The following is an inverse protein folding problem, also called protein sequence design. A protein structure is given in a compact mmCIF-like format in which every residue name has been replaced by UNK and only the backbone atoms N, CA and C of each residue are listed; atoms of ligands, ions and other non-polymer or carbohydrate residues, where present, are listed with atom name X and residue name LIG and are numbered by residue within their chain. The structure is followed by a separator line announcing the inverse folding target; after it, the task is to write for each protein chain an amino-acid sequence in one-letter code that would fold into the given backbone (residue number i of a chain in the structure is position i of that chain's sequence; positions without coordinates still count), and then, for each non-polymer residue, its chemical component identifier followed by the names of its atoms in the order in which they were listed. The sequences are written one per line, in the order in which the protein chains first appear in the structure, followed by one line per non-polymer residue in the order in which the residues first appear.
data_IF_892994889292
#
_entry.id   IF_892994889292
#
_cell.length_a   1.000
_cell.length_b   1.000
_cell.length_c   1.000
_cell.angle_alpha   90.00
_cell.angle_beta   90.00
_cell.angle_gamma   90.00
#
_symmetry.space_group_name_H-M   'P 1'
#
loop_
_entity.id
_entity.type
_entity.pdbx_description
1 polymer ?
#
# COMPACT_ATOMS: atom_id res chain seq x y z
N UNK A 1 -5.51 -21.62 1.88
CA UNK A 1 -4.32 -20.60 1.20
C UNK A 1 -3.86 -19.92 2.17
N UNK A 2 -2.01 -19.58 1.82
CA UNK A 2 -1.16 -18.61 3.01
C UNK A 2 -1.35 -17.16 1.69
N UNK A 3 -1.83 -16.31 1.97
CA UNK A 3 -1.93 -14.91 1.40
C UNK A 3 -1.46 -14.08 1.28
N UNK A 4 -0.15 -14.52 2.38
CA UNK A 4 0.72 -13.59 3.25
C UNK A 4 0.49 -12.25 4.20
N UNK A 5 -1.03 -12.42 4.44
CA UNK A 5 -1.81 -10.69 5.09
C UNK A 5 -3.13 -11.69 5.92
N UNK A 6 -3.13 -10.95 7.11
CA UNK A 6 -4.57 -11.06 7.38
C UNK A 6 -5.97 -10.74 6.99
N UNK A 7 -6.85 -11.95 6.18
CA UNK A 7 -7.83 -11.98 5.86
C UNK A 7 -8.80 -11.18 6.58
N UNK A 8 -8.67 -11.52 7.76
CA UNK A 8 -9.96 -11.49 9.04
C UNK A 8 -10.22 -9.85 9.44
N UNK A 9 -11.56 -8.95 9.19
CA UNK A 9 -11.18 -8.06 9.40
C UNK A 9 -10.75 -6.76 8.95
N UNK A 10 -10.63 -6.88 7.60
CA UNK A 10 -10.05 -5.79 6.60
C UNK A 10 -11.18 -5.61 5.57
N UNK A 11 -11.09 -4.19 5.96
CA UNK A 11 -11.89 -3.09 4.75
C UNK A 11 -11.04 -2.20 4.06
N UNK A 12 -11.69 -2.62 2.73
CA UNK A 12 -10.81 -1.77 1.34
C UNK A 12 -11.66 -0.72 0.98
N UNK A 13 -11.29 0.10 0.80
CA UNK A 13 -11.95 1.28 -0.07
C UNK A 13 -10.86 1.66 -0.88
N UNK A 14 -11.96 2.06 -2.17
CA UNK A 14 -11.19 2.85 -3.21
C UNK A 14 -11.60 3.89 -3.63
N UNK A 15 -10.69 4.88 -3.82
CA UNK A 15 -10.79 6.47 -3.51
C UNK A 15 -10.27 6.93 -5.02
N UNK A 16 -11.15 7.71 -6.09
CA UNK A 16 -10.17 8.65 -6.59
C UNK A 16 -10.96 10.18 -6.72
N UNK A 17 -10.29 10.65 -5.87
CA UNK A 17 -10.41 11.92 -5.71
C UNK A 17 -10.05 12.95 -6.46
N UNK A 18 -9.17 12.81 -7.69
CA UNK A 18 -8.76 12.95 -8.97
C UNK A 18 -9.84 13.91 -9.83
N UNK A 19 -11.30 12.69 -9.71
CA UNK A 19 -12.18 12.89 -10.59
C UNK A 19 -13.03 14.19 -9.61
N UNK A 20 -13.25 14.79 -8.77
CA UNK A 20 -13.67 15.91 -8.01
C UNK A 20 -13.75 17.11 -8.73
N UNK A 21 -12.35 17.40 -9.22
CA UNK A 21 -11.71 18.68 -10.08
C UNK A 21 -11.35 19.80 -9.08
N UNK A 22 -10.30 18.96 -7.84
CA UNK A 22 -9.61 19.37 -7.26
C UNK A 22 -7.74 19.38 -7.85
N UNK A 23 -7.33 20.28 -7.70
CA UNK A 23 -5.80 20.35 -7.89
C UNK A 23 -5.22 19.47 -7.15
N UNK A 24 -3.65 19.07 -7.67
CA UNK A 24 -3.16 17.72 -7.34
C UNK A 24 -2.45 17.90 -5.60
N UNK A 25 -2.41 19.06 -5.08
CA UNK A 25 -2.27 19.87 -3.74
C UNK A 25 -3.31 19.10 -2.97
N UNK A 26 -4.43 19.72 -3.28
CA UNK A 26 -5.80 19.09 -2.21
C UNK A 26 -5.97 18.01 -2.79
N UNK A 27 -6.07 17.24 -3.58
CA UNK A 27 -6.25 15.81 -3.79
C UNK A 27 -5.11 14.80 -2.45
N UNK A 28 -4.16 15.47 -2.60
CA UNK A 28 -2.87 14.94 -1.38
C UNK A 28 -3.27 15.39 -0.04
N UNK A 29 -3.96 16.41 0.82
CA UNK A 29 -4.21 16.97 1.48
C UNK A 29 -5.46 16.02 1.84
N UNK A 30 -6.68 15.75 0.78
CA UNK A 30 -7.77 14.72 1.12
C UNK A 30 -7.67 13.64 1.82
N UNK A 31 -6.47 13.13 0.85
CA UNK A 31 -5.96 11.51 1.11
C UNK A 31 -5.78 11.48 2.93
N UNK A 32 -4.79 12.39 3.62
CA UNK A 32 -4.07 12.15 4.52
C UNK A 32 -5.53 12.83 5.01
N UNK A 33 -6.26 13.66 5.49
CA UNK A 33 -7.39 13.61 6.12
C UNK A 33 -8.58 12.51 6.05
N UNK A 34 -8.99 12.09 4.87
CA UNK A 34 -9.53 10.77 5.37
C UNK A 34 -8.70 9.74 6.30
N UNK A 35 -7.68 9.55 5.67
CA UNK A 35 -6.82 8.31 6.73
C UNK A 35 -6.64 8.66 8.06
N UNK A 36 -5.89 10.04 8.53
CA UNK A 36 -6.28 10.32 10.01
C UNK A 36 -7.91 10.38 10.54
N UNK A 37 -8.74 10.64 10.32
CA UNK A 37 -10.30 10.37 10.52
C UNK A 37 -10.82 9.19 10.21
N UNK A 38 -10.26 8.17 9.41
CA UNK A 38 -10.81 6.67 9.37
C UNK A 38 -9.73 5.77 10.49
N UNK A 39 -8.21 6.46 10.40
CA UNK A 39 -7.76 6.29 12.17
C UNK A 39 -8.23 5.99 12.87
N UNK A 40 -9.06 7.26 13.09
CA UNK A 40 -9.59 7.84 14.59
C UNK A 40 -10.76 7.82 15.08
N UNK A 41 -11.31 6.24 14.45
CA UNK A 41 -12.66 6.18 14.72
C UNK A 41 -13.11 4.95 15.46
N UNK A 42 -13.72 4.97 16.49
CA UNK A 42 -13.76 3.89 17.34
C UNK A 42 -14.04 2.70 16.81
N UNK A 43 -13.05 1.45 16.70
CA UNK A 43 -12.86 -0.14 16.29
C UNK A 43 -12.13 -0.12 15.41
N UNK A 44 -11.29 0.72 14.92
CA UNK A 44 -10.73 0.89 13.82
C UNK A 44 -9.14 0.22 14.68
N UNK A 45 -8.38 -0.73 14.23
CA UNK A 45 -7.24 -0.83 15.12
C UNK A 45 -6.08 0.10 14.14
N UNK A 46 -5.86 -0.15 12.89
CA UNK A 46 -4.94 0.08 12.21
C UNK A 46 -5.41 0.75 10.62
N UNK A 47 -5.04 1.81 10.23
CA UNK A 47 -5.48 2.01 8.69
C UNK A 47 -4.53 2.82 7.89
N UNK A 48 -4.05 2.28 6.81
CA UNK A 48 -2.85 2.87 5.98
C UNK A 48 -3.53 2.80 4.12
N UNK A 49 -2.76 3.31 3.25
CA UNK A 49 -2.94 3.49 2.08
C UNK A 49 -2.18 2.84 1.44
N UNK A 50 -2.52 2.49 -0.02
CA UNK A 50 -1.67 1.41 -1.10
C UNK A 50 -2.21 1.98 -2.30
N UNK A 51 -1.56 2.66 -2.92
CA UNK A 51 -1.82 2.47 -4.53
C UNK A 51 -2.05 1.81 -5.48
N UNK A 52 -1.77 0.41 -5.01
CA UNK A 52 -1.41 -0.72 -6.26
C UNK A 52 -3.06 -1.46 -4.83
N UNK A 53 -4.19 -1.71 -5.05
CA UNK A 53 -5.10 -2.53 -4.01
C UNK A 53 -4.94 -3.79 -3.81
N UNK A 54 -5.19 -4.46 -3.04
CA UNK A 54 -4.89 -5.90 -2.78
C UNK A 54 -5.98 -6.53 -3.58
N UNK A 55 -5.45 -7.46 -4.55
CA UNK A 55 -6.50 -8.63 -4.75
C UNK A 55 -6.96 -7.74 -6.29
N UNK A 56 -6.41 -6.92 -6.41
CA UNK A 56 -7.04 -5.69 -7.72
C UNK A 56 -6.56 -6.25 -8.96
N UNK A 57 -5.69 -7.62 -9.39
CA UNK A 57 -5.13 -8.05 -10.59
C UNK A 57 -4.39 -7.01 -10.99
N UNK A 58 -4.13 -5.62 -10.40
CA UNK A 58 -3.13 -4.81 -11.13
C UNK A 58 -1.59 -4.75 -10.60
N UNK A 59 -1.08 -4.50 -11.42
CA UNK A 59 0.68 -4.59 -11.05
C UNK A 59 1.08 -3.18 -11.80
N UNK A 60 2.19 -2.93 -10.87
CA UNK A 60 3.53 -2.14 -11.39
C UNK A 60 4.30 -2.27 -11.48
N UNK A 61 5.15 -2.68 -12.35
CA UNK A 61 6.59 -2.85 -12.77
C UNK A 61 7.52 -1.57 -12.38
N UNK A 62 8.70 -2.69 -11.57
CA UNK A 62 9.89 -1.65 -10.79
C UNK A 62 10.92 -0.63 -11.22
N UNK A 63 11.13 -1.84 -12.19
CA UNK A 63 12.59 -1.41 -13.55
C UNK A 63 13.96 -1.69 -12.16
N UNK A 64 13.88 -1.64 -10.87
CA UNK A 64 14.78 -1.74 -9.91
C UNK A 64 15.74 -2.96 -10.37
N UNK A 65 17.08 -2.94 -10.16
CA UNK A 65 17.98 -3.58 -10.12
C UNK A 65 18.59 -3.67 -9.09
N UNK A 66 18.75 -5.30 -8.21
CA UNK A 66 19.74 -5.56 -7.01
C UNK A 66 21.14 -5.24 -8.18
N UNK A 67 21.71 -5.14 -7.06
CA UNK A 67 23.79 -5.35 -6.75
C UNK A 67 23.84 -6.37 -6.93
N UNK A 68 24.70 -6.60 -8.27
CA UNK A 68 24.92 -8.14 -8.15
C UNK A 68 23.90 -8.98 -9.01
N UNK A 69 23.24 -8.54 -9.15
CA UNK A 69 22.22 -9.90 -9.64
C UNK A 69 21.60 -9.55 -11.33
N UNK A 70 21.96 -10.69 -11.74
CA UNK A 70 21.63 -10.46 -13.65
C UNK A 70 20.76 -11.12 -13.88
N UNK A 71 19.43 -10.36 -14.55
CA UNK A 71 18.26 -11.14 -15.20
C UNK A 71 18.28 -12.47 -15.95
N UNK A 72 17.70 -13.62 -15.64
CA UNK A 72 17.50 -14.87 -16.70
C UNK A 72 16.50 -13.99 -17.72
N UNK A 73 16.91 -14.90 -19.08
CA UNK A 73 15.73 -14.85 -19.91
C UNK A 73 14.07 -14.86 -19.41
N UNK A 74 12.93 -13.77 -19.83
CA UNK A 74 11.77 -14.05 -19.29
C UNK A 74 11.83 -13.58 -17.90
N UNK A 75 12.76 -13.18 -16.98
CA UNK A 75 12.93 -12.45 -15.92
C UNK A 75 11.79 -10.76 -15.93
N UNK A 76 10.89 -10.51 -15.23
CA UNK A 76 10.14 -9.50 -15.50
C UNK A 76 10.66 -8.27 -14.73
N UNK A 77 11.19 -8.77 -13.57
CA UNK A 77 12.05 -7.89 -12.48
C UNK A 77 10.81 -7.64 -11.30
N UNK A 78 11.33 -6.75 -10.40
CA UNK A 78 10.40 -7.15 -9.19
C UNK A 78 9.28 -6.03 -9.55
N UNK A 79 8.01 -5.93 -8.76
CA UNK A 79 6.73 -5.37 -9.21
C UNK A 79 6.81 -4.12 -7.74
N UNK A 80 6.45 -3.27 -8.17
CA UNK A 80 6.58 -2.20 -7.09
C UNK A 80 5.12 -1.55 -6.39
N UNK A 81 4.99 -1.25 -5.39
CA UNK A 81 3.49 -0.35 -5.09
C UNK A 81 3.93 0.98 -3.86
N UNK A 82 3.05 1.81 -3.87
CA UNK A 82 3.45 2.64 -2.52
C UNK A 82 2.31 2.54 -2.03
N UNK A 83 2.87 2.59 -0.39
CA UNK A 83 2.05 2.48 0.73
C UNK A 83 2.62 3.40 1.60
N UNK A 84 1.04 3.72 2.35
CA UNK A 84 1.46 4.15 3.57
C UNK A 84 1.98 3.88 4.87
N UNK A 85 3.00 4.75 6.04
CA UNK A 85 2.93 3.90 6.95
C UNK A 85 2.32 3.16 7.59
N UNK A 86 2.68 2.00 8.23
CA UNK A 86 2.18 0.90 9.18
C UNK A 86 1.15 0.08 8.01
N UNK A 87 1.27 0.15 6.41
CA UNK A 87 1.04 -0.85 6.33
C UNK A 87 1.11 -2.41 6.12
N UNK A 88 1.78 -2.48 6.28
CA UNK A 88 2.73 -3.90 7.06
C UNK A 88 1.85 -4.68 8.29
N UNK A 89 1.94 -3.70 9.29
CA UNK A 89 1.06 -3.70 10.23
C UNK A 89 -0.48 -3.74 9.92
N UNK A 90 -1.22 -3.30 9.50
CA UNK A 90 -2.54 -2.95 8.85
C UNK A 90 -3.40 -4.54 8.84
N UNK A 91 -2.01 -4.85 7.70
CA UNK A 91 -2.73 -6.02 7.19
C UNK A 91 -1.87 -7.35 7.53
N UNK A 92 -1.10 -7.04 8.86
CA UNK A 92 -0.43 -8.32 9.49
C UNK A 92 0.39 -8.87 8.61
N UNK A 93 1.07 -8.17 8.00
CA UNK A 93 2.03 -9.05 7.54
C UNK A 93 3.79 -8.78 7.76
N UNK A 94 3.98 -9.73 8.18
CA UNK A 94 5.58 -10.01 9.28
C UNK A 94 6.49 -9.09 8.75
N UNK A 95 7.24 -8.56 9.15
CA UNK A 95 8.63 -8.24 8.71
C UNK A 95 9.81 -8.90 9.07
N UNK A 96 10.46 -9.71 8.33
CA UNK A 96 11.14 -10.55 9.20
C UNK A 96 12.59 -10.04 9.62
N UNK A 97 13.26 -8.55 8.79
CA UNK A 97 14.34 -8.59 9.13
C UNK A 97 14.27 -6.85 9.05
N UNK A 98 14.67 -5.83 9.50
CA UNK A 98 14.33 -4.17 9.60
C UNK A 98 13.51 -3.50 10.66
N UNK A 99 12.67 -2.78 9.79
CA UNK A 99 11.58 -1.72 10.06
C UNK A 99 10.72 -1.40 9.34
N UNK A 100 9.33 -1.05 9.24
CA UNK A 100 8.62 -0.44 9.01
C UNK A 100 9.12 0.59 8.62
N UNK A 101 7.86 1.45 7.54
CA UNK A 101 7.81 2.96 7.10
C UNK A 101 7.33 3.85 8.25
N UNK A 102 8.30 4.55 8.93
CA UNK A 102 7.67 5.60 9.90
C UNK A 102 9.45 6.00 10.57
N UNK A 103 9.11 7.19 11.82
CA UNK A 103 9.99 7.29 12.47
C UNK A 103 10.75 6.29 13.54
#
# INVERSE_FOLDING_TARGET
MDTGFDRQNVLVLRLDASLSGYKQERVTQFYREVLSRVAALPDVRAASYAVMGLVTGNSWGSGIKAEGYTPREGDRGPLRNFVGAGYFHTLGIPILAGRDFGP
#
